data_IF_400132836566
#
_entry.id   IF_400132836566
#
_cell.length_a   1.000
_cell.length_b   1.000
_cell.length_c   1.000
_cell.angle_alpha   90.00
_cell.angle_beta   90.00
_cell.angle_gamma   90.00
#
_symmetry.space_group_name_H-M   'P 1'
#
loop_
_entity.id
_entity.type
_entity.pdbx_description
1 polymer ?
#
# COMPACT_ATOMS: atom_id res chain seq x y z
N UNK A 1 3.90 14.70 -6.62
CA UNK A 1 4.24 13.00 -7.10
C UNK A 1 3.32 12.16 -6.34
N UNK A 2 2.39 11.77 -7.12
CA UNK A 2 1.71 10.67 -6.45
C UNK A 2 1.89 9.11 -6.56
N UNK A 3 1.49 9.12 -4.99
CA UNK A 3 2.24 7.72 -4.78
C UNK A 3 0.66 6.71 -4.23
N UNK A 4 0.22 5.53 -5.21
CA UNK A 4 -0.29 4.74 -4.67
C UNK A 4 0.09 3.42 -3.72
N UNK A 5 0.07 3.44 -2.50
CA UNK A 5 0.08 1.96 -1.46
C UNK A 5 -1.00 0.87 -1.77
N UNK A 6 -0.78 0.04 -1.91
CA UNK A 6 -1.79 -1.04 -1.81
C UNK A 6 -1.00 -2.07 -0.76
N UNK A 7 -2.28 -2.61 -0.12
CA UNK A 7 -1.86 -3.68 1.02
C UNK A 7 -2.80 -5.13 0.63
N UNK A 8 -2.08 -5.69 0.16
CA UNK A 8 -2.81 -7.26 -0.39
C UNK A 8 -3.47 -8.12 0.10
N UNK A 9 -4.94 -8.08 0.14
CA UNK A 9 -5.50 -9.26 0.42
C UNK A 9 -7.04 -10.03 -0.50
N UNK A 10 -7.08 -11.01 -0.27
CA UNK A 10 -8.13 -12.05 -1.56
C UNK A 10 -9.42 -11.25 -0.93
N UNK A 11 -10.00 -11.23 0.39
CA UNK A 11 -11.06 -10.81 0.90
C UNK A 11 -11.29 -9.59 1.64
N UNK A 12 -10.50 -8.47 1.60
CA UNK A 12 -9.90 -7.23 1.84
C UNK A 12 -8.44 -6.89 1.00
N UNK A 13 -8.41 -5.84 0.22
CA UNK A 13 -7.73 -4.96 -0.33
C UNK A 13 -7.29 -3.56 0.17
N UNK A 14 -6.23 -3.25 1.02
CA UNK A 14 -6.14 -1.96 1.43
C UNK A 14 -5.57 -1.30 -0.19
N UNK A 15 -6.09 0.12 -0.16
CA UNK A 15 -5.07 1.24 -0.89
C UNK A 15 -5.29 2.28 -0.24
N UNK A 16 -4.09 3.28 -0.50
CA UNK A 16 -4.14 4.91 -0.16
C UNK A 16 -2.96 5.34 -0.71
N UNK A 17 -3.55 6.24 -1.29
CA UNK A 17 -2.80 7.51 -2.11
C UNK A 17 -2.27 8.75 -1.69
N UNK A 18 -1.07 9.12 -1.59
CA UNK A 18 -0.67 10.13 -0.84
C UNK A 18 -0.16 11.15 -2.03
N UNK A 19 -0.02 12.62 -1.91
CA UNK A 19 0.75 12.94 -2.40
C UNK A 19 1.93 14.05 -2.05
N UNK A 20 2.94 14.09 -2.92
CA UNK A 20 4.19 14.71 -2.21
C UNK A 20 4.13 16.04 -2.85
N UNK A 21 4.20 17.59 -2.51
CA UNK A 21 4.62 18.79 -3.18
C UNK A 21 5.65 19.11 -2.54
N UNK A 22 7.30 19.08 -2.72
CA UNK A 22 8.15 19.46 -1.60
C UNK A 22 8.12 18.99 -0.78
N UNK A 23 8.35 19.30 0.62
CA UNK A 23 8.37 18.53 1.42
C UNK A 23 6.99 18.04 2.35
N UNK A 24 5.82 19.01 1.82
CA UNK A 24 4.64 18.29 2.15
C UNK A 24 4.19 17.08 1.81
N UNK A 25 3.23 16.50 2.18
CA UNK A 25 3.00 15.13 2.34
C UNK A 25 1.59 14.94 2.54
N UNK A 26 0.73 14.75 1.85
CA UNK A 26 -0.51 14.92 2.21
C UNK A 26 -1.72 13.63 1.47
N UNK A 27 -2.57 13.10 2.44
CA UNK A 27 -3.41 12.16 2.01
C UNK A 27 -4.45 12.22 0.50
N UNK A 28 -4.38 11.87 0.00
CA UNK A 28 -5.54 12.29 -1.30
C UNK A 28 -6.77 11.14 -1.27
N UNK A 29 -6.52 9.88 -1.00
CA UNK A 29 -7.70 9.16 -0.67
C UNK A 29 -6.88 7.59 -0.61
N UNK A 30 -8.19 7.12 0.72
CA UNK A 30 -7.75 5.96 1.52
C UNK A 30 -8.79 5.04 1.52
N UNK A 31 -8.58 3.74 1.77
CA UNK A 31 -10.23 2.97 1.96
C UNK A 31 -9.24 1.11 1.46
N UNK A 32 -10.73 0.47 1.07
CA UNK A 32 -10.49 -0.64 1.38
C UNK A 32 -11.35 -1.84 -0.03
N UNK A 33 -10.98 -2.02 -0.79
CA UNK A 33 -12.17 -3.11 -1.89
C UNK A 33 -12.48 -4.82 -0.81
N UNK A 34 -13.91 -4.52 -0.57
CA UNK A 34 -13.66 -5.25 0.14
C UNK A 34 -14.78 -6.89 -0.98
N UNK A 35 -14.61 -8.05 -0.69
CA UNK A 35 -15.10 -8.87 -1.25
C UNK A 35 -15.95 -10.22 -0.02
N UNK A 36 -16.87 -10.93 -0.63
CA UNK A 36 -17.23 -11.85 0.27
C UNK A 36 -16.37 -13.09 0.03
N UNK A 37 -15.93 -13.27 1.54
CA UNK A 37 -15.05 -14.98 1.51
C UNK A 37 -16.02 -16.03 0.94
N UNK A 38 -17.17 -15.96 1.35
CA UNK A 38 -17.99 -17.05 0.18
C UNK A 38 -17.72 -17.34 -1.12
N UNK A 39 -17.42 -16.10 -1.67
CA UNK A 39 -17.17 -15.86 -3.10
C UNK A 39 -15.92 -16.59 -3.71
N UNK A 40 -16.06 -17.48 -4.71
CA UNK A 40 -14.93 -18.09 -5.23
C UNK A 40 -13.93 -17.19 -5.92
N UNK A 41 -12.44 -17.85 -5.69
CA UNK A 41 -11.70 -17.07 -5.57
C UNK A 41 -10.82 -16.11 -7.19
N UNK A 42 -11.18 -16.65 -7.97
CA UNK A 42 -11.16 -16.17 -9.60
C UNK A 42 -12.38 -14.75 -9.80
N UNK A 43 -13.67 -15.35 -8.66
CA UNK A 43 -14.95 -14.17 -8.77
C UNK A 43 -14.29 -12.76 -7.75
N UNK A 44 -13.63 -13.34 -6.81
CA UNK A 44 -12.81 -12.12 -5.99
C UNK A 44 -11.73 -11.24 -6.41
N UNK A 45 -11.36 -12.05 -7.35
CA UNK A 45 -9.59 -11.11 -7.80
C UNK A 45 -10.06 -10.41 -9.28
N UNK A 46 -11.54 -11.17 -10.17
CA UNK A 46 -12.00 -10.15 -10.56
C UNK A 46 -12.47 -8.86 -10.24
N UNK A 47 -13.23 -9.12 -8.94
CA UNK A 47 -13.74 -8.10 -8.50
C UNK A 47 -12.79 -6.66 -7.67
N UNK A 48 -12.19 -7.22 -7.42
CA UNK A 48 -10.59 -6.71 -7.36
C UNK A 48 -9.90 -5.93 -8.31
N UNK A 49 -9.65 -6.92 -9.18
CA UNK A 49 -8.98 -5.69 -10.71
C UNK A 49 -10.19 -4.88 -11.19
N UNK A 50 -11.56 -4.87 -11.45
CA UNK A 50 -12.17 -4.00 -11.56
C UNK A 50 -12.32 -3.03 -10.91
N UNK A 51 -12.21 -2.60 -8.86
CA UNK A 51 -11.94 -2.00 -8.78
C UNK A 51 -10.64 -1.28 -8.07
N UNK A 52 -10.18 -1.85 -8.16
CA UNK A 52 -8.47 -1.26 -8.23
C UNK A 52 -8.58 -0.48 -9.48
N UNK A 53 -9.01 -0.64 -10.36
CA UNK A 53 -8.84 -0.55 -11.80
C UNK A 53 -9.38 1.14 -11.97
N UNK A 54 -10.65 0.76 -11.05
CA UNK A 54 -11.44 2.59 -10.84
C UNK A 54 -10.54 3.49 -10.24
N UNK A 55 -9.92 2.71 -8.96
CA UNK A 55 -9.35 3.94 -8.28
C UNK A 55 -7.94 4.39 -8.93
N UNK A 56 -7.17 3.58 -9.38
CA UNK A 56 -5.75 3.71 -10.09
C UNK A 56 -6.58 5.01 -11.46
N UNK A 57 -7.53 5.07 -11.91
CA UNK A 57 -7.73 5.71 -13.22
C UNK A 57 -8.97 7.19 -12.26
N UNK A 58 -9.01 7.19 -11.28
CA UNK A 58 -9.25 8.11 -10.10
C UNK A 58 -8.35 8.99 -9.30
N UNK A 59 -7.46 7.63 -8.92
CA UNK A 59 -5.97 8.71 -7.90
C UNK A 59 -4.98 9.06 -9.27
N UNK A 60 -4.91 8.52 -10.36
CA UNK A 60 -3.81 9.18 -11.32
C UNK A 60 -2.54 9.09 -10.65
N UNK A 61 -2.23 7.92 -10.28
CA UNK A 61 -0.91 7.53 -9.18
C UNK A 61 0.33 7.99 -10.25
N UNK A 62 1.38 8.12 -10.12
CA UNK A 62 2.82 8.53 -10.76
C UNK A 62 3.49 7.01 -10.85
N UNK A 63 3.36 6.50 -9.44
CA UNK A 63 3.54 5.23 -9.13
C UNK A 63 2.78 4.27 -7.88
N UNK A 64 2.77 3.47 -8.05
CA UNK A 64 2.10 2.34 -7.59
C UNK A 64 3.27 1.44 -6.71
N UNK A 65 2.79 1.12 -5.10
CA UNK A 65 3.94 0.53 -4.24
C UNK A 65 3.22 -0.77 -3.60
N UNK A 66 3.31 -2.18 -3.98
CA UNK A 66 2.73 -2.82 -3.11
C UNK A 66 3.47 -3.73 -1.84
N UNK A 67 2.74 -4.02 -0.59
CA UNK A 67 3.39 -4.82 0.61
C UNK A 67 3.98 -5.89 -0.13
N UNK A 68 4.73 -6.63 -0.35
CA UNK A 68 5.25 -8.11 -0.47
C UNK A 68 5.06 -9.24 0.85
N UNK A 69 4.22 -9.96 0.58
CA UNK A 69 3.30 -10.95 1.60
C UNK A 69 4.90 -12.01 2.22
N UNK A 70 5.41 -11.60 3.53
CA UNK A 70 6.15 -12.27 4.41
C UNK A 70 5.49 -13.90 4.22
N UNK A 71 6.42 -15.03 3.54
CA UNK A 71 6.01 -16.54 3.66
C UNK A 71 6.35 -16.77 4.57
N UNK A 72 6.91 -16.91 5.65
CA UNK A 72 7.21 -17.42 6.97
C UNK A 72 6.40 -18.61 7.33
N UNK A 73 5.01 -18.32 7.64
CA UNK A 73 4.09 -19.43 8.44
C UNK A 73 2.85 -19.79 7.95
N UNK A 74 2.77 -19.63 6.81
CA UNK A 74 1.42 -20.41 6.35
C UNK A 74 1.20 -19.70 4.82
N UNK A 75 1.91 -21.62 4.11
CA UNK A 75 1.85 -21.22 2.57
C UNK A 75 -0.02 -21.22 2.40
N UNK A 76 -0.63 -21.45 2.88
CA UNK A 76 -2.13 -20.83 1.79
C UNK A 76 -2.59 -19.16 2.18
N UNK A 77 -1.90 -18.89 3.27
CA UNK A 77 -2.23 -17.32 3.25
C UNK A 77 -1.00 -16.69 2.78
N UNK A 78 -0.02 -17.49 2.34
CA UNK A 78 1.10 -16.21 1.73
C UNK A 78 0.39 -16.42 0.06
N UNK A 79 -0.15 -17.68 -0.50
CA UNK A 79 -0.47 -17.89 -1.70
C UNK A 79 -1.39 -16.95 -2.28
N UNK A 80 -2.19 -16.69 -1.41
CA UNK A 80 -3.69 -15.77 -1.11
C UNK A 80 -3.21 -14.77 -1.42
N UNK A 81 -2.26 -14.26 -0.29
CA UNK A 81 -1.95 -12.67 -0.54
C UNK A 81 -0.99 -12.21 -2.11
N UNK A 82 -0.47 -13.43 -2.31
CA UNK A 82 0.42 -13.15 -3.81
C UNK A 82 -0.27 -13.20 -4.64
N UNK A 83 -1.61 -13.85 -4.66
CA UNK A 83 -2.72 -13.51 -5.59
C UNK A 83 -3.05 -12.32 -5.81
N UNK A 84 -3.81 -11.38 -4.79
CA UNK A 84 -4.23 -10.23 -4.72
C UNK A 84 -2.95 -9.48 -5.29
N UNK A 85 -1.35 -9.60 -4.79
CA UNK A 85 -0.40 -8.78 -5.28
C UNK A 85 -0.20 -9.14 -6.58
N UNK A 86 -0.52 -9.98 -7.20
CA UNK A 86 -0.53 -10.22 -8.43
C UNK A 86 -1.40 -9.34 -9.33
N UNK A 87 -2.49 -8.67 -9.12
CA UNK A 87 -3.82 -8.40 -9.48
C UNK A 87 -3.62 -6.47 -9.38
N UNK A 88 -2.72 -6.27 -7.78
CA UNK A 88 -2.47 -4.60 -7.87
C UNK A 88 -1.17 -4.60 -8.86
N UNK A 89 -0.12 -5.51 -8.59
CA UNK A 89 1.28 -5.12 -10.45
C UNK A 89 0.57 -5.01 -11.25
N UNK A 90 -1.03 -6.20 -12.07
CA UNK A 90 -0.62 -6.22 -13.24
C UNK A 90 -1.86 -4.82 -13.39
N UNK A 91 -2.37 -4.77 -12.73
CA UNK A 91 -3.65 -2.90 -12.74
C UNK A 91 -2.84 -2.12 -12.93
N UNK A 92 -1.65 -1.74 -12.15
CA UNK A 92 -0.74 -0.81 -12.38
C UNK A 92 -0.16 -1.04 -13.81
N UNK A 93 0.72 -2.12 -14.06
CA UNK A 93 1.08 -2.73 -15.20
C UNK A 93 1.13 -2.36 -16.50
N UNK A 94 -0.63 -2.62 -16.66
CA UNK A 94 -1.46 -2.35 -17.92
C UNK A 94 -1.52 -1.34 -18.29
N UNK A 95 -1.19 -0.20 -17.32
CA UNK A 95 -0.83 1.30 -17.30
C UNK A 95 0.20 2.51 -17.83
N UNK A 96 1.60 0.89 -17.95
CA UNK A 96 2.62 1.53 -17.67
C UNK A 96 2.71 2.21 -16.95
N UNK A 97 2.65 2.29 -15.22
CA UNK A 97 2.68 2.75 -13.92
C UNK A 97 3.83 1.92 -13.58
N UNK A 98 4.90 2.64 -13.23
CA UNK A 98 5.93 1.54 -12.00
C UNK A 98 5.15 1.10 -10.85
N UNK A 99 5.96 0.34 -10.88
CA UNK A 99 5.74 -0.87 -9.28
C UNK A 99 6.87 -0.96 -8.05
N UNK A 100 6.43 -0.50 -7.41
CA UNK A 100 7.69 -1.03 -6.22
C UNK A 100 7.07 -2.17 -4.95
N UNK A 101 8.18 -2.52 -4.55
CA UNK A 101 7.60 -3.47 -3.50
C UNK A 101 8.27 -3.32 -2.15
N UNK A 102 8.01 -3.15 -1.05
CA UNK A 102 8.49 -3.32 0.23
C UNK A 102 7.89 -4.45 0.91
N UNK A 103 8.73 -4.94 2.14
CA UNK A 103 8.22 -5.98 3.16
C UNK A 103 7.53 -5.05 4.15
N UNK A 104 6.98 -6.26 4.91
CA UNK A 104 6.41 -5.42 6.66
C UNK A 104 7.46 -5.17 7.28
N UNK A 105 8.64 -5.50 7.14
CA UNK A 105 9.64 -5.26 8.38
C UNK A 105 10.48 -3.96 7.22
N UNK A 106 10.40 -3.57 6.53
CA UNK A 106 10.99 -2.18 6.12
C UNK A 106 9.56 -1.12 5.93
N UNK A 107 8.54 -1.87 5.71
CA UNK A 107 7.37 -0.55 6.05
C UNK A 107 7.54 -0.49 7.64
N UNK A 108 7.51 -1.33 8.54
CA UNK A 108 7.55 -0.65 9.99
C UNK A 108 8.93 0.06 10.03
N UNK A 109 10.23 -0.22 9.62
CA UNK A 109 11.27 0.25 9.87
C UNK A 109 11.39 1.61 9.29
N UNK A 110 10.62 2.00 8.29
CA UNK A 110 10.63 3.04 7.81
C UNK A 110 9.35 4.39 8.21
N UNK A 111 8.64 3.81 8.78
CA UNK A 111 7.41 4.45 9.37
C UNK A 111 7.63 4.69 10.30
N UNK A 112 7.90 3.48 10.97
CA UNK A 112 7.78 3.83 12.57
C UNK A 112 9.31 3.25 13.07
N UNK A 113 9.94 4.01 12.38
CA UNK A 113 11.77 3.73 12.95
C UNK A 113 12.39 2.49 13.55
N UNK A 114 11.16 1.21 13.77
CA UNK A 114 11.72 0.41 14.17
C UNK A 114 10.32 -0.91 13.50
N UNK A 115 11.32 -1.91 12.78
CA UNK A 115 11.04 -3.33 12.69
C UNK A 115 9.76 -3.91 13.11
N UNK A 116 10.10 -3.92 14.45
CA UNK A 116 9.38 -4.72 15.23
C UNK A 116 7.85 -4.16 15.93
N UNK A 117 7.88 -2.83 15.53
CA UNK A 117 6.69 -1.77 15.81
C UNK A 117 5.60 -2.42 15.71
N UNK A 118 5.04 -2.45 16.32
CA UNK A 118 3.27 -3.06 16.59
C UNK A 118 2.48 -2.28 15.51
N UNK A 119 1.52 -2.81 15.40
CA UNK A 119 0.40 -2.23 14.36
C UNK A 119 -0.11 -0.90 14.59
N UNK A 120 -0.42 -0.80 15.63
CA UNK A 120 -0.94 0.24 16.28
C UNK A 120 0.16 1.69 15.99
N UNK A 121 1.40 1.25 16.66
CA UNK A 121 2.02 2.66 16.22
C UNK A 121 2.74 2.98 14.72
N UNK A 122 2.50 1.76 14.22
CA UNK A 122 2.49 2.27 12.47
C UNK A 122 1.31 2.97 12.20
N UNK A 123 0.00 3.00 12.47
CA UNK A 123 -1.21 3.64 11.86
C UNK A 123 -1.06 4.86 12.83
N UNK A 124 -0.49 4.89 13.88
CA UNK A 124 -0.38 6.60 14.21
C UNK A 124 0.84 7.43 14.41
N UNK A 125 2.04 6.46 13.96
CA UNK A 125 3.01 7.50 13.00
C UNK A 125 2.14 7.67 11.25
N UNK A 126 1.51 6.81 10.63
CA UNK A 126 0.51 7.37 9.38
C UNK A 126 0.07 8.47 9.91
N UNK A 127 -0.53 8.91 10.98
CA UNK A 127 -1.51 9.59 11.50
C UNK A 127 -0.96 10.80 11.50
N UNK A 128 0.05 10.94 12.06
CA UNK A 128 1.35 11.95 12.28
C UNK A 128 1.61 12.75 11.13
N UNK A 129 2.62 11.65 10.57
CA UNK A 129 3.11 12.23 9.23
C UNK A 129 2.42 12.63 7.99
N UNK A 130 0.83 12.33 8.07
CA UNK A 130 -0.52 12.90 7.52
C UNK A 130 -0.52 14.16 8.13
N UNK A 131 -0.42 14.46 9.07
CA UNK A 131 -1.16 15.50 9.96
C UNK A 131 -2.91 15.24 9.67
N UNK A 132 -3.22 13.76 10.06
CA UNK A 132 -4.17 13.47 9.74
C UNK A 132 -4.98 13.94 11.79
N UNK A 133 -6.66 14.28 11.98
CA UNK A 133 -6.84 14.59 12.95
C UNK A 133 -6.95 12.76 13.78
N UNK A 134 -7.61 12.11 13.09
CA UNK A 134 -7.93 10.78 13.48
C UNK A 134 -6.83 9.33 12.49
N UNK A 135 -6.65 8.06 13.22
CA UNK A 135 -5.88 7.33 12.40
C UNK A 135 -6.81 6.82 11.29
N UNK A 136 -6.60 6.83 9.88
CA UNK A 136 -7.55 6.00 9.12
C UNK A 136 -8.08 4.88 9.15
N UNK A 137 -8.92 4.93 8.41
CA UNK A 137 -10.45 3.44 8.61
C UNK A 137 -10.44 2.94 7.20
N UNK A 138 -10.75 1.80 7.08
CA UNK A 138 -10.56 1.03 7.56
C UNK A 138 -9.02 0.67 8.44
N UNK A 139 -8.37 -0.40 8.71
CA UNK A 139 -6.86 -0.87 9.42
C UNK A 139 -6.16 -0.92 8.07
N UNK A 140 -7.01 -1.62 6.88
CA UNK A 140 -6.50 -2.17 5.47
C UNK A 140 -5.51 -0.82 4.59
N UNK A 141 -6.52 0.19 4.98
CA UNK A 141 -6.23 1.52 4.53
C UNK A 141 -4.94 2.74 5.05
N UNK A 142 -4.94 2.21 6.41
CA UNK A 142 -3.51 2.34 6.80
C UNK A 142 -2.57 1.67 6.70
N UNK A 143 -2.95 0.73 7.19
CA UNK A 143 -1.58 -0.28 6.39
C UNK A 143 -1.15 -0.15 4.73
N UNK A 144 -1.62 0.00 3.83
CA UNK A 144 -1.71 0.67 2.87
C UNK A 144 -0.89 2.11 2.66
N UNK A 145 -1.28 3.04 3.30
CA UNK A 145 -0.88 4.31 3.36
C UNK A 145 0.59 4.36 3.86
N UNK A 146 1.33 3.57 4.46
CA UNK A 146 2.13 2.99 5.34
C UNK A 146 2.73 2.30 4.24
N UNK A 147 2.57 1.81 3.58
CA UNK A 147 3.27 1.56 2.13
C UNK A 147 4.21 2.64 0.95
N UNK A 148 2.74 3.87 1.17
CA UNK A 148 2.84 4.73 -0.08
C UNK A 148 4.17 5.38 1.04
N UNK A 149 4.05 5.89 2.48
CA UNK A 149 4.72 6.58 3.02
C UNK A 149 6.49 6.19 2.90
N UNK A 150 6.51 5.22 3.29
CA UNK A 150 7.63 4.07 2.81
C UNK A 150 8.35 4.26 1.94
N UNK A 151 7.71 4.18 0.52
CA UNK A 151 7.58 4.60 -0.22
C UNK A 151 8.91 5.99 -0.40
N UNK A 152 8.16 6.56 -0.40
CA UNK A 152 8.24 8.40 -0.33
C UNK A 152 9.62 8.44 0.65
N UNK A 153 9.95 7.86 2.01
CA UNK A 153 10.89 8.42 2.48
C UNK A 153 12.30 7.31 1.73
N UNK A 154 11.97 5.86 1.53
CA UNK A 154 13.24 5.54 0.47
C UNK A 154 13.76 6.23 -0.71
N UNK A 155 12.60 6.61 -1.57
CA UNK A 155 13.45 7.89 -2.23
C UNK A 155 13.98 9.30 -1.93
N UNK A 156 13.69 9.66 -0.80
CA UNK A 156 13.92 10.46 -0.37
C UNK A 156 15.65 10.37 0.16
N UNK A 157 15.85 9.34 0.91
CA UNK A 157 17.09 8.52 1.46
C UNK A 157 17.90 8.75 -0.29
N UNK A 158 17.62 7.92 -1.21
CA UNK A 158 18.32 7.53 -2.28
C UNK A 158 18.46 8.67 -2.88
N UNK A 159 18.11 10.07 -3.09
CA UNK A 159 18.47 11.05 -3.70
C UNK A 159 19.95 12.04 -2.70
N UNK A 160 19.29 11.71 -1.38
CA UNK A 160 19.99 12.43 -0.25
C UNK A 160 21.90 11.78 -0.29
N UNK A 161 22.03 10.27 -0.58
CA UNK A 161 23.03 9.60 -1.14
C UNK A 161 23.44 9.69 -2.44
N UNK A 162 23.12 10.39 -3.52
CA UNK A 162 23.66 10.73 -4.91
C UNK A 162 23.95 11.53 -4.98
N UNK A 163 24.04 12.69 -3.64
CA UNK A 163 24.24 14.15 -4.17
C UNK A 163 25.87 14.14 -3.62
N UNK A 164 26.19 13.16 -2.73
CA UNK A 164 27.26 12.82 -2.15
C UNK A 164 28.48 12.35 -2.83
#
# INVERSE_FOLDING_TARGET
MRILGIDPGTVRLGYGAVDQDGAEVAMVECGAITCSASLPIERRLAIMYRKLTEVIARCRPDEVVVEEPFVAENMRTALSIGRAQAIAILSASLRDIPVFRYTPAQVKQRVASYGGSSKVQVQEMVRLQLCLAEAPEPDDAADALAVALCHLQEKQLMRLTKEE
#
